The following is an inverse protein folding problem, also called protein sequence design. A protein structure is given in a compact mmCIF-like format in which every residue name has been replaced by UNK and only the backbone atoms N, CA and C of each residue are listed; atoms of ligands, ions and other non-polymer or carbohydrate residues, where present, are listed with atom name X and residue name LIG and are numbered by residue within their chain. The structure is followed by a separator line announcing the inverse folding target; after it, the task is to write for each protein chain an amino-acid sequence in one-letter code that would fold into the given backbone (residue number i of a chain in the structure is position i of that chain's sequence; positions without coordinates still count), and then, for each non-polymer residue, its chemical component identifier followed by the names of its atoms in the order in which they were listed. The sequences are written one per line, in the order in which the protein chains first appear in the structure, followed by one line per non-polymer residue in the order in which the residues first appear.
data_IF_501874320136
#
_entry.id   IF_501874320136
#
_cell.length_a   1.000
_cell.length_b   1.000
_cell.length_c   1.000
_cell.angle_alpha   90.00
_cell.angle_beta   90.00
_cell.angle_gamma   90.00
#
_symmetry.space_group_name_H-M   'P 1'
#
loop_
_entity.id
_entity.type
_entity.pdbx_description
1 polymer ?
#
# COMPACT_ATOMS: atom_id res chain seq x y z
N UNK A 1 5.16 7.08 48.36
CA UNK A 1 4.12 6.36 47.88
C UNK A 1 2.74 7.88 48.40
N UNK A 2 2.72 8.47 46.74
CA UNK A 2 1.95 9.84 47.19
C UNK A 2 0.17 9.35 47.25
N UNK A 3 -0.47 9.61 48.80
CA UNK A 3 -0.91 8.88 49.31
C UNK A 3 -2.59 8.82 48.18
N UNK A 4 -4.02 8.20 48.67
CA UNK A 4 -4.89 7.79 47.97
C UNK A 4 -5.89 8.95 46.99
N UNK A 5 -5.30 9.97 47.14
CA UNK A 5 -6.03 11.48 46.03
C UNK A 5 -5.43 10.60 44.27
N UNK A 6 -3.63 10.31 44.50
CA UNK A 6 -3.03 10.11 43.02
C UNK A 6 -3.81 9.21 42.91
N UNK A 7 -3.80 7.82 43.82
CA UNK A 7 -4.49 6.71 43.00
C UNK A 7 -6.23 7.05 41.87
N UNK A 8 -6.73 7.81 42.68
CA UNK A 8 -7.99 8.05 42.08
C UNK A 8 -7.78 8.71 40.83
N UNK A 9 -7.05 9.82 41.07
CA UNK A 9 -6.56 10.43 39.71
C UNK A 9 -5.98 9.39 38.69
N UNK A 10 -5.05 8.75 38.98
CA UNK A 10 -4.52 7.98 37.93
C UNK A 10 -5.44 6.68 37.36
N UNK A 11 -6.61 6.35 38.52
CA UNK A 11 -7.55 5.49 37.63
C UNK A 11 -8.53 6.57 36.68
N UNK A 12 -8.73 7.79 37.20
CA UNK A 12 -9.36 8.44 36.03
C UNK A 12 -8.79 8.66 34.53
N UNK A 13 -7.67 8.96 34.79
CA UNK A 13 -6.50 8.60 33.46
C UNK A 13 -6.90 7.53 33.08
N UNK A 14 -6.33 6.79 33.35
CA UNK A 14 -5.98 4.84 32.97
C UNK A 14 -7.91 4.74 32.48
N UNK A 15 -8.64 5.25 32.71
CA UNK A 15 -9.98 4.70 32.08
C UNK A 15 -10.51 5.98 31.28
N UNK A 16 -10.34 7.05 31.68
CA UNK A 16 -10.88 8.48 30.03
C UNK A 16 -9.81 8.61 29.20
N UNK A 17 -8.85 8.14 29.35
CA UNK A 17 -7.66 8.09 28.23
C UNK A 17 -8.19 7.45 27.21
N UNK A 18 -8.35 5.81 26.82
CA UNK A 18 -8.47 5.07 26.43
C UNK A 18 -9.70 5.26 25.88
N UNK A 19 -10.99 5.69 26.42
CA UNK A 19 -12.14 6.00 26.01
C UNK A 19 -12.14 7.14 24.92
N UNK A 20 -12.23 8.45 25.48
CA UNK A 20 -11.06 9.66 24.33
C UNK A 20 -10.41 9.09 23.28
N UNK A 21 -9.63 8.54 23.73
CA UNK A 21 -8.86 7.97 22.48
C UNK A 21 -9.95 7.02 21.17
N UNK A 22 -10.33 6.66 21.79
CA UNK A 22 -11.53 5.59 21.23
C UNK A 22 -12.97 6.54 20.74
N UNK A 23 -12.87 7.09 21.07
CA UNK A 23 -14.41 8.30 20.72
C UNK A 23 -13.64 9.03 19.58
N UNK A 24 -12.44 9.50 19.70
CA UNK A 24 -11.62 10.52 18.91
C UNK A 24 -11.20 10.08 17.68
N UNK A 25 -11.02 8.80 17.64
CA UNK A 25 -9.93 8.34 16.38
C UNK A 25 -10.97 7.73 16.04
N UNK A 26 -12.63 6.81 16.68
CA UNK A 26 -13.21 6.07 16.14
C UNK A 26 -14.68 6.51 15.57
N UNK A 27 -14.41 7.99 15.59
CA UNK A 27 -15.17 8.95 15.06
C UNK A 27 -15.80 9.03 13.75
N UNK A 28 -16.72 8.70 12.77
CA UNK A 28 -16.38 8.61 11.84
C UNK A 28 -16.05 9.63 10.40
N UNK A 29 -15.91 10.59 11.15
CA UNK A 29 -15.16 12.47 11.26
C UNK A 29 -13.70 11.80 10.68
N UNK A 30 -13.52 10.99 11.29
CA UNK A 30 -11.48 11.16 11.56
C UNK A 30 -11.09 10.03 10.03
N UNK A 31 -12.01 9.14 9.95
CA UNK A 31 -11.77 8.42 8.88
C UNK A 31 -12.08 9.00 7.50
N UNK A 32 -12.99 9.75 7.39
CA UNK A 32 -13.29 10.59 6.58
C UNK A 32 -12.01 11.50 6.21
N UNK A 33 -11.86 12.48 6.98
CA UNK A 33 -10.80 13.23 6.94
C UNK A 33 -9.40 12.66 6.93
N UNK A 34 -9.02 11.87 7.36
CA UNK A 34 -7.75 11.21 7.37
C UNK A 34 -7.58 10.10 6.70
N UNK A 35 -8.41 8.96 6.77
CA UNK A 35 -8.37 8.14 6.20
C UNK A 35 -8.55 7.64 4.44
N UNK A 36 -9.76 8.02 4.11
CA UNK A 36 -10.44 7.82 3.26
C UNK A 36 -9.73 8.46 2.02
N UNK A 37 -9.27 9.52 2.24
CA UNK A 37 -8.34 10.48 1.04
C UNK A 37 -6.97 10.00 1.18
N UNK A 38 -6.50 8.92 1.51
CA UNK A 38 -5.01 8.20 1.24
C UNK A 38 -5.79 7.33 -0.15
N UNK A 39 -4.65 7.87 -1.12
CA UNK A 39 -4.81 7.35 -2.62
C UNK A 39 -4.15 6.29 -2.30
N UNK A 40 -4.06 5.09 -1.28
CA UNK A 40 -4.02 4.11 -1.41
C UNK A 40 -4.29 3.00 -2.92
N UNK A 41 -5.35 3.16 -2.60
CA UNK A 41 -6.14 2.61 -4.26
C UNK A 41 -5.85 3.28 -5.23
N UNK A 42 -5.70 2.87 -6.43
CA UNK A 42 -5.77 3.78 -7.93
C UNK A 42 -7.64 4.55 -8.04
N UNK A 43 -7.19 5.49 -8.04
CA UNK A 43 -9.07 5.40 -8.58
C UNK A 43 -9.93 5.06 -9.57
N UNK A 44 -11.36 4.73 -8.73
CA UNK A 44 -12.17 3.81 -9.68
C UNK A 44 -11.87 3.83 -11.15
N UNK A 45 -11.53 4.90 -11.67
CA UNK A 45 -11.25 5.58 -13.04
C UNK A 45 -10.32 4.64 -13.94
N UNK A 46 -9.22 4.32 -12.76
CA UNK A 46 -7.65 4.19 -13.31
C UNK A 46 -7.60 2.53 -12.99
N UNK A 47 -8.67 2.10 -12.27
CA UNK A 47 -8.42 0.30 -11.88
C UNK A 47 -9.19 0.46 -13.13
N UNK A 48 -8.74 -0.51 -13.81
CA UNK A 48 -8.66 -1.18 -15.55
C UNK A 48 -9.22 -1.94 -15.35
N UNK A 49 -10.68 -2.17 -15.23
CA UNK A 49 -12.13 -3.27 -15.28
C UNK A 49 -11.89 -3.77 -16.66
N UNK A 50 -10.60 -4.17 -17.21
CA UNK A 50 -9.97 -5.47 -17.95
C UNK A 50 -9.96 -6.69 -17.20
N UNK A 51 -11.04 -7.04 -16.37
CA UNK A 51 -11.48 -8.38 -15.84
C UNK A 51 -11.67 -9.15 -17.24
N UNK A 52 -11.61 -9.18 -18.45
CA UNK A 52 -11.94 -9.96 -19.88
C UNK A 52 -10.83 -10.15 -20.83
N UNK A 53 -9.05 -10.04 -20.14
CA UNK A 53 -8.59 -10.48 -21.20
C UNK A 53 -8.77 -11.80 -21.57
N UNK A 54 -9.01 -12.31 -22.62
CA UNK A 54 -9.06 -13.67 -23.33
C UNK A 54 -7.76 -14.52 -22.70
N UNK A 55 -7.62 -15.79 -22.30
CA UNK A 55 -6.85 -16.24 -22.03
C UNK A 55 -5.77 -16.53 -22.88
N UNK A 56 -6.20 -16.63 -24.29
CA UNK A 56 -5.06 -16.73 -25.34
C UNK A 56 -4.22 -15.56 -25.30
N UNK A 57 -4.74 -14.20 -25.26
CA UNK A 57 -4.15 -12.72 -25.77
C UNK A 57 -3.14 -12.54 -24.98
N UNK A 58 -3.46 -13.08 -23.37
CA UNK A 58 -2.65 -13.24 -21.87
C UNK A 58 -1.30 -13.78 -22.50
N UNK A 59 -1.72 -15.19 -22.90
CA UNK A 59 -0.39 -15.85 -23.29
C UNK A 59 0.53 -15.30 -24.50
N UNK A 60 -0.22 -15.16 -25.67
CA UNK A 60 0.82 -14.12 -26.65
C UNK A 60 1.48 -12.71 -25.96
N UNK A 61 0.59 -12.03 -25.27
CA UNK A 61 1.45 -10.41 -24.52
C UNK A 61 2.40 -11.16 -23.40
N UNK A 62 2.41 -12.38 -22.86
CA UNK A 62 3.53 -12.70 -22.17
C UNK A 62 4.51 -13.08 -22.98
N UNK A 63 4.58 -14.11 -24.06
CA UNK A 63 5.39 -14.31 -24.81
C UNK A 63 6.17 -13.22 -25.71
N UNK A 64 5.46 -12.08 -26.07
CA UNK A 64 5.76 -11.01 -26.62
C UNK A 64 6.89 -10.10 -25.77
N UNK A 65 6.44 -10.63 -24.09
CA UNK A 65 7.17 -9.41 -23.31
C UNK A 65 8.58 -10.49 -23.14
N UNK A 66 8.64 -11.33 -23.16
CA UNK A 66 9.39 -12.52 -22.78
C UNK A 66 10.60 -12.54 -23.76
N UNK A 67 10.39 -12.16 -24.63
CA UNK A 67 11.18 -12.11 -26.18
C UNK A 67 11.79 -10.83 -26.35
N UNK A 68 10.32 -9.42 -25.61
CA UNK A 68 11.94 -8.39 -25.71
C UNK A 68 12.70 -8.28 -24.44
N UNK A 69 12.50 -9.07 -23.38
CA UNK A 69 13.34 -9.39 -22.31
C UNK A 69 14.70 -10.01 -22.56
N UNK A 70 14.67 -11.25 -23.44
CA UNK A 70 15.67 -11.56 -24.10
C UNK A 70 16.49 -10.90 -25.02
N UNK A 71 15.91 -10.09 -25.81
CA UNK A 71 16.62 -8.99 -26.58
C UNK A 71 17.77 -7.98 -25.96
N UNK A 72 16.70 -7.45 -24.90
CA UNK A 72 17.54 -6.31 -24.28
C UNK A 72 18.24 -7.24 -23.22
N UNK A 73 18.50 -8.39 -22.90
CA UNK A 73 19.84 -9.04 -21.83
C UNK A 73 20.51 -9.36 -23.30
N UNK A 74 20.45 -9.98 -24.29
CA UNK A 74 21.21 -9.95 -25.40
C UNK A 74 21.68 -8.67 -25.80
N UNK A 75 21.06 -7.87 -25.85
CA UNK A 75 22.01 -6.64 -26.53
C UNK A 75 22.59 -5.81 -25.40
N UNK A 76 22.66 -5.82 -23.65
CA UNK A 76 23.36 -5.87 -22.75
C UNK A 76 24.44 -6.72 -22.40
N UNK A 77 24.46 -7.73 -22.90
CA UNK A 77 25.66 -8.84 -22.89
C UNK A 77 26.08 -8.65 -24.30
N UNK A 78 25.97 -8.46 -25.33
CA UNK A 78 26.96 -7.82 -26.41
C UNK A 78 27.34 -6.63 -26.54
N UNK A 79 26.75 -5.56 -25.73
CA UNK A 79 27.74 -4.44 -25.37
C UNK A 79 28.46 -4.57 -24.16
N UNK A 80 28.47 -5.57 -23.73
CA UNK A 80 29.82 -6.00 -22.53
C UNK A 80 30.93 -6.57 -23.10
N UNK A 81 30.44 -7.49 -24.24
CA UNK A 81 31.77 -8.04 -24.97
C UNK A 81 32.67 -7.65 -25.59
N UNK A 82 31.92 -6.41 -26.66
CA UNK A 82 32.64 -5.45 -27.10
C UNK A 82 33.51 -4.39 -26.74
N UNK A 83 33.06 -4.21 -25.10
CA UNK A 83 33.84 -3.01 -24.06
C UNK A 83 34.99 -3.68 -23.52
N UNK A 84 35.37 -5.02 -23.69
CA UNK A 84 36.49 -5.94 -23.05
C UNK A 84 37.24 -6.47 -23.65
N UNK A 85 37.53 -5.94 -24.96
CA UNK A 85 38.33 -6.41 -26.16
C UNK A 85 39.26 -4.67 -26.44
#
# INVERSE_FOLDING_TARGET
MAGPKLEVFKFGVYIFTPVMFMVYFGAPEFYDKHVRNSKFWPAPEVVNTRTGIDKKELLYEVERLKQERLARKAAREGLSDDKNV
#
